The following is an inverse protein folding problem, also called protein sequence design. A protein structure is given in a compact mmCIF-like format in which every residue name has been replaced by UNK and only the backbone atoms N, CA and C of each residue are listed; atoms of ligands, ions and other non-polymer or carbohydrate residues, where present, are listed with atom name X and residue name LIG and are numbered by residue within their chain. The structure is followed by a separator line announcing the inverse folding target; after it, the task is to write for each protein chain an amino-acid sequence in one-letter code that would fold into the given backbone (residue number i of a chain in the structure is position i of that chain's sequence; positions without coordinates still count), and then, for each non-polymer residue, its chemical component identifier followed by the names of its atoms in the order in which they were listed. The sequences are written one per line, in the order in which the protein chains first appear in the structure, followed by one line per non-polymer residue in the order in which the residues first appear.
data_IF_607323243690
#
_entry.id   IF_607323243690
#
_cell.length_a   1.000
_cell.length_b   1.000
_cell.length_c   1.000
_cell.angle_alpha   90.00
_cell.angle_beta   90.00
_cell.angle_gamma   90.00
#
_symmetry.space_group_name_H-M   'P 1'
#
loop_
_entity.id
_entity.type
_entity.pdbx_description
1 polymer ?
#
# COMPACT_ATOMS: atom_id res chain seq x y z
N UNK A 1 -42.69 28.00 -13.04
CA UNK A 1 -41.77 27.14 -14.18
C UNK A 1 -40.69 27.81 -14.07
N UNK A 2 -39.24 26.97 -13.73
CA UNK A 2 -39.62 25.79 -13.35
C UNK A 2 -38.56 25.54 -11.52
N UNK A 3 -38.90 24.47 -10.50
CA UNK A 3 -38.41 23.67 -9.71
C UNK A 3 -37.65 22.41 -9.56
N UNK A 4 -36.64 22.73 -9.03
CA UNK A 4 -35.85 21.12 -8.46
C UNK A 4 -34.89 20.76 -9.54
N UNK A 5 -33.80 20.09 -9.58
CA UNK A 5 -33.18 18.98 -8.48
C UNK A 5 -32.05 19.46 -7.64
N UNK A 6 -31.71 18.47 -6.71
CA UNK A 6 -30.64 18.00 -5.54
C UNK A 6 -29.78 17.15 -6.43
N UNK A 7 -28.27 17.81 -5.93
CA UNK A 7 -27.00 16.79 -5.47
C UNK A 7 -26.98 17.08 -4.85
N UNK A 8 -27.66 15.49 -3.96
CA UNK A 8 -27.18 15.32 -2.78
C UNK A 8 -25.67 14.62 -2.50
N UNK A 9 -24.91 15.07 -2.41
CA UNK A 9 -23.75 15.00 -2.18
C UNK A 9 -23.54 13.48 -0.87
N UNK A 10 -23.95 12.48 -1.45
CA UNK A 10 -23.46 11.54 0.00
C UNK A 10 -22.25 11.76 0.02
N UNK A 11 -21.69 11.94 1.38
CA UNK A 11 -20.71 11.12 1.99
C UNK A 11 -20.55 10.44 2.92
N UNK A 12 -19.84 9.21 2.27
CA UNK A 12 -20.00 7.70 2.77
C UNK A 12 -19.05 8.09 4.57
N UNK A 13 -20.04 8.13 5.30
CA UNK A 13 -19.99 8.43 6.81
C UNK A 13 -18.95 7.31 7.43
N UNK A 14 -18.35 6.47 6.98
CA UNK A 14 -17.48 5.53 7.19
C UNK A 14 -16.14 5.88 7.58
N UNK A 15 -15.45 6.96 6.87
CA UNK A 15 -13.82 7.43 6.26
C UNK A 15 -13.60 7.72 7.81
N UNK A 16 -12.52 6.53 8.31
CA UNK A 16 -11.91 6.87 9.61
C UNK A 16 -10.42 7.55 9.83
N UNK A 17 -10.59 8.06 8.53
CA UNK A 17 -9.03 8.65 8.43
C UNK A 17 -9.92 9.65 7.29
N UNK A 18 -10.20 11.10 7.39
CA UNK A 18 -10.11 12.48 6.92
C UNK A 18 -8.72 12.71 6.33
N UNK A 19 -8.95 12.62 4.95
CA UNK A 19 -7.23 13.46 4.63
C UNK A 19 -7.00 14.71 4.97
N UNK A 20 -5.91 15.09 5.56
CA UNK A 20 -5.62 16.46 5.33
C UNK A 20 -6.02 17.30 4.75
N UNK A 21 -6.55 18.53 4.97
CA UNK A 21 -7.17 19.10 4.04
C UNK A 21 -6.36 20.02 3.00
N UNK A 22 -5.24 19.81 3.21
CA UNK A 22 -4.32 19.93 1.75
C UNK A 22 -3.91 18.94 0.81
N UNK A 23 -4.27 17.95 1.05
CA UNK A 23 -3.67 16.83 0.07
C UNK A 23 -4.45 16.08 -0.32
N UNK A 24 -4.76 16.59 -1.88
CA UNK A 24 -4.92 16.25 -3.02
C UNK A 24 -4.44 14.77 -3.25
N UNK A 25 -5.39 14.00 -4.07
CA UNK A 25 -4.84 12.66 -4.64
C UNK A 25 -4.50 13.00 -6.26
N UNK A 26 -3.78 14.06 -6.74
CA UNK A 26 -2.52 14.28 -7.45
C UNK A 26 -1.67 12.93 -7.62
N UNK A 27 -1.19 12.99 -8.89
CA UNK A 27 -0.41 11.60 -9.35
C UNK A 27 0.92 11.86 -8.33
N UNK A 28 1.61 13.42 -8.15
CA UNK A 28 2.83 13.14 -7.34
C UNK A 28 2.62 12.98 -6.08
N UNK A 29 1.40 13.56 -5.18
CA UNK A 29 1.00 12.37 -4.00
C UNK A 29 0.92 11.63 -3.89
N UNK A 30 0.53 11.03 -4.97
CA UNK A 30 0.44 9.33 -5.13
C UNK A 30 1.63 8.93 -4.87
N UNK A 31 2.30 9.09 -6.37
CA UNK A 31 3.68 8.33 -6.94
C UNK A 31 4.85 8.40 -5.28
N UNK A 32 4.73 9.60 -4.51
CA UNK A 32 5.31 10.22 -3.25
C UNK A 32 5.48 9.14 -2.40
N UNK A 33 3.75 8.91 -1.89
CA UNK A 33 3.22 8.04 -1.15
C UNK A 33 2.99 6.80 -1.25
N UNK A 34 3.64 6.09 -2.53
CA UNK A 34 3.91 4.87 -2.66
C UNK A 34 5.37 4.62 -2.60
N UNK A 35 6.30 5.26 -3.18
CA UNK A 35 7.73 5.29 -2.89
C UNK A 35 7.89 5.68 -1.00
N UNK A 36 7.37 6.68 -0.17
CA UNK A 36 7.57 6.71 1.07
C UNK A 36 7.32 4.63 1.87
N UNK A 37 5.71 4.51 1.46
CA UNK A 37 5.39 3.32 2.01
C UNK A 37 6.19 2.18 1.77
N UNK A 38 6.82 2.38 0.17
CA UNK A 38 7.64 0.98 -0.04
C UNK A 38 9.29 1.09 0.88
N UNK A 39 9.69 2.69 1.45
CA UNK A 39 10.97 2.81 2.04
C UNK A 39 10.73 1.91 3.33
N UNK A 40 9.45 2.53 3.75
CA UNK A 40 9.16 2.00 5.53
C UNK A 40 8.74 0.21 5.43
N UNK A 41 8.33 -0.30 4.32
CA UNK A 41 8.21 -1.58 4.38
C UNK A 41 8.91 -2.62 4.54
N UNK A 42 10.25 -2.12 4.49
CA UNK A 42 11.44 -2.60 5.29
C UNK A 42 12.14 -2.92 6.31
N UNK A 43 11.20 -1.57 6.99
CA UNK A 43 11.62 -1.51 8.49
C UNK A 43 10.31 -1.69 9.42
N UNK A 44 9.19 -1.74 8.58
CA UNK A 44 7.70 -1.52 9.43
C UNK A 44 7.83 -3.04 10.09
N UNK A 45 6.95 -2.66 11.30
CA UNK A 45 6.23 -3.57 12.28
C UNK A 45 5.76 -5.05 11.90
N UNK A 46 4.73 -4.24 10.96
CA UNK A 46 3.66 -4.73 9.97
C UNK A 46 3.99 -4.59 8.25
N UNK A 47 5.04 -5.16 7.88
CA UNK A 47 5.43 -5.42 6.68
C UNK A 47 4.91 -5.42 5.67
N UNK A 48 3.74 -6.81 5.85
CA UNK A 48 3.12 -7.35 4.82
C UNK A 48 1.77 -6.15 4.30
N UNK A 49 1.19 -5.60 5.58
CA UNK A 49 0.45 -4.47 5.34
C UNK A 49 0.55 -3.77 4.21
N UNK A 50 2.11 -2.59 4.37
CA UNK A 50 2.66 -2.04 3.74
C UNK A 50 3.08 -2.46 2.21
N UNK A 51 3.53 -3.51 2.19
CA UNK A 51 3.08 -4.38 0.90
C UNK A 51 2.23 -4.49 0.08
N UNK A 52 1.34 -5.00 0.52
CA UNK A 52 -0.08 -4.87 0.27
C UNK A 52 -0.93 -3.77 -0.32
N UNK A 53 -0.41 -2.10 0.40
CA UNK A 53 -0.92 -1.17 0.17
C UNK A 53 -0.36 -0.63 -1.24
N UNK A 54 1.21 -0.68 -1.12
CA UNK A 54 1.81 -0.48 -2.27
C UNK A 54 1.18 -0.47 -3.71
N UNK A 55 1.62 -2.49 -3.79
CA UNK A 55 0.86 -3.55 -4.80
C UNK A 55 -0.82 -2.79 -5.08
N UNK A 56 -1.09 -2.86 -4.62
CA UNK A 56 -3.10 -2.45 -5.05
C UNK A 56 -2.78 -0.78 -5.30
N UNK A 57 -2.38 -0.12 -4.96
CA UNK A 57 -2.02 1.01 -5.60
C UNK A 57 -1.56 1.65 -6.62
N UNK A 58 -0.07 1.06 -6.94
CA UNK A 58 0.86 1.10 -7.77
C UNK A 58 -0.36 -0.14 -9.11
N UNK A 59 -0.98 -0.61 -8.56
CA UNK A 59 -1.92 -1.66 -9.58
C UNK A 59 -2.89 -0.71 -10.37
N UNK A 60 -3.18 -0.07 -8.98
CA UNK A 60 -4.96 0.75 -9.64
C UNK A 60 -3.79 2.47 -10.18
N UNK A 61 -3.20 2.53 -9.52
CA UNK A 61 -2.30 3.81 -10.96
C UNK A 61 -2.07 3.48 -12.30
N UNK A 62 -1.40 2.30 -12.46
CA UNK A 62 -1.10 1.64 -13.84
C UNK A 62 -2.90 1.28 -14.71
N UNK A 63 -3.85 0.80 -13.95
CA UNK A 63 -5.09 0.49 -14.52
C UNK A 63 -5.71 2.04 -14.77
N UNK A 64 -5.51 3.01 -14.22
CA UNK A 64 -6.14 4.50 -14.09
C UNK A 64 -5.50 5.40 -15.40
N UNK A 65 -4.22 4.57 -15.86
CA UNK A 65 -3.29 5.73 -16.62
C UNK A 65 -2.47 6.11 -15.88
N UNK A 66 -2.47 6.60 -14.55
CA UNK A 66 -1.83 7.79 -13.93
C UNK A 66 -0.01 7.12 -13.90
N UNK A 67 0.14 5.87 -13.83
CA UNK A 67 1.39 5.13 -14.42
C UNK A 67 1.67 4.17 -15.66
N UNK A 68 2.76 4.31 -15.55
CA UNK A 68 3.19 3.28 -17.14
C UNK A 68 4.06 2.28 -17.02
N UNK A 69 4.07 1.40 -17.68
CA UNK A 69 5.17 0.38 -17.98
C UNK A 69 6.32 0.81 -19.00
N UNK A 70 7.26 1.24 -18.54
CA UNK A 70 8.18 1.73 -19.56
C UNK A 70 9.07 0.59 -20.27
N UNK A 71 9.75 -0.38 -19.28
CA UNK A 71 10.16 -1.47 -20.13
C UNK A 71 10.77 -2.66 -18.85
N UNK A 72 11.41 -3.43 -19.37
CA UNK A 72 12.07 -4.53 -18.42
C UNK A 72 13.48 -4.37 -18.22
N UNK A 73 14.05 -4.03 -17.07
CA UNK A 73 15.09 -4.41 -16.54
C UNK A 73 15.89 -5.70 -15.91
N UNK A 74 17.23 -5.97 -15.83
CA UNK A 74 17.79 -6.97 -15.39
C UNK A 74 17.80 -7.05 -13.75
N UNK A 75 17.08 -7.77 -13.03
CA UNK A 75 16.78 -7.88 -11.54
C UNK A 75 18.82 -8.00 -11.11
N UNK A 76 18.92 -7.19 -10.26
CA UNK A 76 19.93 -7.13 -9.42
C UNK A 76 20.34 -7.97 -8.90
N UNK A 77 19.35 -8.73 -8.18
CA UNK A 77 19.13 -9.97 -7.23
C UNK A 77 18.59 -11.03 -7.87
N UNK A 78 18.98 -11.67 -8.65
CA UNK A 78 18.52 -13.00 -9.09
C UNK A 78 18.20 -13.87 -8.33
N UNK A 79 16.96 -14.84 -8.31
CA UNK A 79 17.38 -16.41 -7.55
C UNK A 79 17.77 -17.01 -8.34
N UNK A 80 18.23 -18.41 -7.71
CA UNK A 80 18.58 -20.19 -8.65
C UNK A 80 19.23 -20.04 -9.77
N UNK A 81 20.25 -18.96 -9.68
CA UNK A 81 21.37 -18.25 -10.63
C UNK A 81 21.04 -18.07 -12.07
N UNK A 82 19.44 -17.74 -11.92
CA UNK A 82 18.95 -17.61 -13.41
C UNK A 82 18.45 -15.94 -13.52
N UNK A 83 18.95 -15.75 -14.37
CA UNK A 83 18.46 -14.17 -15.12
C UNK A 83 17.07 -13.90 -15.37
N UNK A 84 16.94 -12.84 -14.27
CA UNK A 84 15.57 -12.63 -13.79
C UNK A 84 15.37 -10.93 -14.28
N UNK A 85 14.00 -10.54 -14.70
CA UNK A 85 13.58 -9.27 -15.06
C UNK A 85 12.36 -8.93 -14.38
N UNK A 86 12.88 -7.08 -14.02
CA UNK A 86 11.63 -6.76 -13.30
C UNK A 86 11.29 -5.42 -14.07
N UNK A 87 9.57 -5.15 -14.37
CA UNK A 87 9.31 -4.41 -14.68
C UNK A 87 9.74 -2.99 -13.90
N UNK A 88 10.12 -1.66 -14.96
CA UNK A 88 10.37 -0.49 -14.96
C UNK A 88 8.86 0.42 -14.96
N UNK A 89 8.62 0.74 -13.29
CA UNK A 89 7.32 1.93 -14.16
C UNK A 89 7.46 2.55 -13.52
N UNK A 90 7.10 3.57 -14.42
CA UNK A 90 7.33 5.47 -13.98
C UNK A 90 5.66 5.96 -13.60
N UNK A 91 5.80 6.84 -12.68
CA UNK A 91 4.53 7.62 -12.06
C UNK A 91 4.96 8.82 -11.68
N UNK A 92 4.63 10.14 -12.33
CA UNK A 92 4.69 11.41 -12.13
C UNK A 92 6.21 11.57 -12.29
N UNK A 93 6.89 11.41 -11.26
CA UNK A 93 8.71 11.87 -10.91
C UNK A 93 9.29 10.90 -10.84
N UNK A 94 8.46 9.53 -10.24
CA UNK A 94 8.86 8.25 -9.61
C UNK A 94 8.79 6.94 -10.29
N UNK A 95 9.77 6.26 -9.57
CA UNK A 95 10.10 4.89 -10.60
C UNK A 95 9.94 4.23 -9.59
N UNK A 96 9.66 2.93 -10.31
CA UNK A 96 9.20 1.81 -9.48
C UNK A 96 9.43 0.48 -10.60
N UNK A 97 10.38 -0.79 -9.45
CA UNK A 97 9.97 -1.72 -9.84
C UNK A 97 8.83 -3.05 -9.27
N UNK A 98 7.96 -3.40 -10.21
CA UNK A 98 7.66 -4.59 -10.01
C UNK A 98 7.60 -6.26 -10.87
N UNK A 99 7.55 -7.11 -10.40
CA UNK A 99 7.42 -8.51 -10.75
C UNK A 99 6.83 -8.10 -12.41
N UNK A 100 7.38 -8.65 -13.37
CA UNK A 100 6.80 -9.11 -15.07
C UNK A 100 6.06 -10.00 -14.80
N UNK A 101 4.49 -9.51 -15.39
CA UNK A 101 3.83 -10.72 -16.33
C UNK A 101 4.31 -11.35 -17.70
N UNK A 102 3.59 -12.24 -17.93
CA UNK A 102 3.85 -12.95 -19.42
C UNK A 102 3.44 -11.72 -20.44
N UNK A 103 2.47 -11.10 -20.34
CA UNK A 103 2.30 -10.00 -21.63
C UNK A 103 3.23 -9.17 -21.62
N UNK A 104 4.10 -8.75 -19.94
CA UNK A 104 5.14 -7.57 -20.55
C UNK A 104 6.51 -8.07 -20.46
N UNK A 105 6.91 -9.40 -20.80
CA UNK A 105 7.81 -9.84 -21.66
C UNK A 105 7.55 -9.89 -23.49
N UNK A 106 6.11 -9.83 -23.78
CA UNK A 106 5.83 -9.35 -25.26
C UNK A 106 5.64 -7.91 -25.16
N UNK A 107 5.22 -7.12 -24.34
CA UNK A 107 4.64 -5.75 -25.01
C UNK A 107 5.92 -4.89 -24.86
N UNK A 108 6.27 -5.13 -24.02
CA UNK A 108 7.69 -4.10 -23.35
C UNK A 108 9.17 -4.51 -23.87
N UNK A 109 10.09 -3.32 -24.31
CA UNK A 109 11.66 -3.39 -24.21
C UNK A 109 12.33 -3.72 -23.29
N UNK A 110 13.37 -4.23 -23.48
CA UNK A 110 14.28 -4.86 -22.46
C UNK A 110 15.26 -3.30 -22.52
N UNK A 111 15.48 -2.87 -21.36
CA UNK A 111 16.19 -2.16 -21.41
C UNK A 111 17.80 -2.03 -20.90
N UNK A 112 17.91 -3.43 -20.53
CA UNK A 112 19.01 -3.56 -20.05
C UNK A 112 19.81 -3.97 -18.57
N UNK A 113 20.36 -3.52 -18.23
CA UNK A 113 21.07 -3.29 -16.50
C UNK A 113 20.51 -2.10 -16.00
N UNK A 114 20.35 -2.37 -14.60
CA UNK A 114 19.79 -1.02 -13.70
C UNK A 114 20.69 0.03 -14.12
N UNK A 115 20.95 1.16 -14.06
CA UNK A 115 21.47 2.74 -13.97
C UNK A 115 21.39 3.04 -12.63
N UNK A 116 22.25 2.71 -12.09
CA UNK A 116 22.60 3.04 -10.39
C UNK A 116 22.50 4.52 -10.06
N UNK A 117 23.18 5.42 -11.19
CA UNK A 117 22.73 6.58 -11.04
C UNK A 117 21.54 7.43 -10.80
N UNK A 118 20.55 6.94 -11.37
CA UNK A 118 19.12 7.61 -11.55
C UNK A 118 18.58 7.32 -9.79
N UNK A 119 17.88 8.33 -9.09
CA UNK A 119 17.74 8.05 -8.17
C UNK A 119 15.96 8.85 -8.27
N UNK A 120 14.94 8.34 -6.87
CA UNK A 120 13.80 9.08 -7.22
C UNK A 120 14.32 10.09 -5.74
N UNK A 121 13.51 10.91 -6.27
CA UNK A 121 13.44 12.52 -5.83
C UNK A 121 13.32 12.44 -4.30
N UNK A 122 14.31 13.37 -3.40
CA UNK A 122 13.34 13.70 -1.88
C UNK A 122 11.88 13.63 -1.38
N UNK A 123 11.51 12.81 -0.86
CA UNK A 123 9.78 12.44 -0.51
C UNK A 123 10.04 13.58 1.15
N UNK A 124 9.17 14.33 0.97
CA UNK A 124 8.92 15.09 1.90
C UNK A 124 7.74 14.68 2.83
N UNK A 125 6.50 13.54 2.40
CA UNK A 125 5.35 13.40 3.27
C UNK A 125 5.56 12.26 4.01
N UNK A 126 5.26 12.45 5.65
CA UNK A 126 5.09 11.15 6.61
C UNK A 126 4.76 10.09 6.08
N UNK A 127 5.28 9.16 7.12
CA UNK A 127 4.50 7.75 6.66
C UNK A 127 3.49 7.64 6.90
N UNK A 128 2.92 8.38 8.11
CA UNK A 128 1.21 8.54 8.40
C UNK A 128 0.29 8.71 7.02
N UNK A 129 1.17 10.06 6.86
CA UNK A 129 0.09 10.81 5.94
C UNK A 129 0.62 9.93 4.39
N UNK A 130 1.51 9.63 4.04
CA UNK A 130 1.28 8.46 2.71
C UNK A 130 0.44 7.23 2.83
N UNK A 131 0.53 6.48 4.40
CA UNK A 131 -0.77 5.39 4.71
C UNK A 131 -2.22 5.83 4.49
N UNK A 132 -2.46 6.88 5.01
CA UNK A 132 -3.55 7.70 5.09
C UNK A 132 -4.23 8.00 3.41
N UNK A 133 -3.16 8.23 2.86
CA UNK A 133 -3.26 8.90 1.01
C UNK A 133 -3.79 7.75 0.26
N UNK A 134 -2.73 6.52 0.43
CA UNK A 134 -2.91 5.54 -0.11
C UNK A 134 -4.21 4.45 0.05
N UNK A 135 -4.49 4.57 1.41
CA UNK A 135 -5.86 4.30 2.20
C UNK A 135 -6.88 4.93 0.97
N UNK A 136 -7.04 6.13 1.45
CA UNK A 136 -8.33 6.48 0.56
C UNK A 136 -8.19 6.60 -0.67
N UNK A 137 -7.05 6.50 -1.48
CA UNK A 137 -6.97 6.03 -2.77
C UNK A 137 -7.67 4.67 -3.14
N UNK A 138 -7.01 3.95 -2.71
CA UNK A 138 -7.50 2.28 -2.42
C UNK A 138 -8.67 1.31 -1.97
N UNK A 139 -8.96 2.11 -1.08
CA UNK A 139 -9.97 1.38 -0.15
C UNK A 139 -9.52 0.53 1.47
N UNK A 140 -7.80 0.35 1.18
CA UNK A 140 -7.87 -0.60 1.87
C UNK A 140 -7.28 -0.57 3.70
N UNK A 141 -7.84 -0.68 4.51
CA UNK A 141 -7.83 -0.58 5.58
C UNK A 141 -6.22 -1.37 6.19
N UNK A 142 -5.84 -1.04 7.65
CA UNK A 142 -4.59 -2.30 7.96
C UNK A 142 -5.40 -2.85 8.77
N UNK A 143 -6.57 -2.32 8.93
CA UNK A 143 -7.66 -3.61 9.90
C UNK A 143 -8.73 -3.74 9.16
N UNK A 144 -8.72 -4.83 8.70
CA UNK A 144 -10.12 -5.34 7.69
C UNK A 144 -11.10 -5.01 8.76
N UNK A 145 -12.52 -4.29 8.24
CA UNK A 145 -13.51 -3.58 9.01
C UNK A 145 -13.77 -4.92 9.99
N UNK A 146 -13.53 -4.15 11.37
CA UNK A 146 -13.68 -4.91 12.69
C UNK A 146 -15.32 -5.16 12.64
N UNK A 147 -15.61 -6.44 12.57
CA UNK A 147 -17.18 -7.12 12.15
C UNK A 147 -18.08 -6.23 13.25
N UNK A 148 -18.69 -5.28 12.10
CA UNK A 148 -19.71 -3.92 13.11
C UNK A 148 -20.70 -4.91 13.71
N UNK A 149 -20.52 -4.59 15.66
CA UNK A 149 -20.71 -5.17 16.30
C UNK A 149 -20.27 -6.52 17.17
N UNK A 150 -19.36 -6.70 17.71
CA UNK A 150 -18.89 -7.32 18.96
C UNK A 150 -18.58 -6.80 20.14
N UNK A 151 -19.94 -6.29 21.19
CA UNK A 151 -19.40 -5.75 22.19
C UNK A 151 -17.93 -6.41 22.76
N UNK A 152 -17.38 -4.94 23.14
CA UNK A 152 -16.11 -5.06 23.43
C UNK A 152 -16.10 -6.37 25.68
N UNK A 153 -16.56 -7.43 25.65
CA UNK A 153 -15.99 -8.53 26.41
C UNK A 153 -14.63 -8.20 26.60
N UNK A 154 -13.98 -7.52 27.62
CA UNK A 154 -12.49 -7.42 28.13
C UNK A 154 -12.42 -8.38 28.73
N UNK A 155 -12.10 -9.82 28.48
CA UNK A 155 -11.79 -10.81 29.26
C UNK A 155 -10.75 -10.54 29.94
N UNK A 156 -10.97 -10.27 31.59
CA UNK A 156 -9.79 -9.83 31.87
C UNK A 156 -9.13 -11.22 32.44
N UNK A 157 -7.75 -11.04 32.34
CA UNK A 157 -6.56 -12.16 32.64
C UNK A 157 -6.67 -12.90 33.71
N UNK A 158 -7.57 -14.06 33.92
CA UNK A 158 -7.68 -14.71 35.02
C UNK A 158 -6.55 -15.71 35.16
N UNK A 159 -5.17 -15.22 35.97
CA UNK A 159 -4.02 -15.62 36.22
C UNK A 159 -4.40 -17.47 37.19
N UNK A 160 -3.97 -18.32 36.54
CA UNK A 160 -3.92 -19.61 36.65
C UNK A 160 -3.38 -19.91 38.39
N UNK A 161 -4.71 -20.23 39.67
CA UNK A 161 -4.03 -20.78 40.86
C UNK A 161 -3.44 -22.16 40.40
N UNK A 162 -2.26 -21.77 41.15
CA UNK A 162 -1.49 -23.25 41.35
C UNK A 162 -1.70 -23.91 42.93
N UNK A 163 -2.64 -24.69 42.64
CA UNK A 163 -2.61 -25.35 44.29
C UNK A 163 -1.33 -25.80 44.42
N UNK A 164 -0.88 -25.79 45.88
CA UNK A 164 0.33 -26.57 46.21
C UNK A 164 -0.05 -28.36 46.04
N UNK A 165 1.45 -28.98 45.42
CA UNK A 165 1.32 -30.03 45.50
C UNK A 165 0.98 -30.93 46.70
N UNK A 166 -0.23 -31.73 46.32
CA UNK A 166 -0.70 -32.16 47.34
C UNK A 166 -2.12 -32.26 48.23
N UNK A 167 -2.72 -31.32 47.45
CA UNK A 167 -4.19 -31.09 47.60
C UNK A 167 -5.29 -32.00 46.67
N UNK A 168 -5.93 -32.38 47.23
CA UNK A 168 -6.89 -32.78 46.30
C UNK A 168 -7.88 -32.22 46.23
N UNK A 169 -8.59 -32.23 44.68
CA UNK A 169 -9.43 -31.36 44.06
C UNK A 169 -10.86 -31.79 44.99
N UNK A 170 -11.65 -31.35 45.45
CA UNK A 170 -13.03 -32.09 45.85
C UNK A 170 -14.36 -30.94 44.68
#
# INVERSE_FOLDING_TARGET
MFEKMKGEHMLNHDQKYPLPTDLSLTIENLAQAVFIVNRHAKTATNPKYLYKLKQEALKKLITEGKARKVGLHFSEHPRNSQQQSDVLVECGRYTFHIPPTKSDFHDLPHLGKLDGSVRNPKATLSLNMAKALLQSYTGLSEFGNPPSNHQNKQRAYQKPIFKKLGERYS
#
